data_IF_705036654526
#
_entry.id   IF_705036654526
#
_cell.length_a   1.000
_cell.length_b   1.000
_cell.length_c   1.000
_cell.angle_alpha   90.00
_cell.angle_beta   90.00
_cell.angle_gamma   90.00
#
_symmetry.space_group_name_H-M   'P 1'
#
loop_
_entity.id
_entity.type
_entity.pdbx_description
1 polymer ?
#
# COMPACT_ATOMS: atom_id res chain seq x y z
N UNK A 1 6.36 0.53 -3.38
CA UNK A 1 5.59 0.08 -2.60
C UNK A 1 5.96 -0.93 -1.32
N UNK A 2 5.94 0.00 -0.23
CA UNK A 2 7.09 -0.66 0.96
C UNK A 2 6.48 -2.33 1.19
N UNK A 3 4.58 -2.66 1.20
CA UNK A 3 4.63 -4.16 1.45
C UNK A 3 4.95 -5.01 0.70
N UNK A 4 5.60 -4.65 -0.87
CA UNK A 4 6.00 -5.43 -1.88
C UNK A 4 7.24 -5.22 -1.80
N UNK A 5 7.99 -4.81 -1.48
CA UNK A 5 9.31 -4.42 -1.17
C UNK A 5 9.78 -5.47 -0.08
N UNK A 6 9.12 -5.37 1.10
CA UNK A 6 9.01 -6.31 2.58
C UNK A 6 8.80 -7.17 2.20
N UNK A 7 8.09 -7.88 1.65
CA UNK A 7 7.83 -9.22 0.79
C UNK A 7 9.02 -10.04 0.20
N UNK A 8 9.35 -9.28 -0.75
CA UNK A 8 10.46 -9.92 -1.19
C UNK A 8 11.94 -10.04 -0.79
N UNK A 9 11.68 -8.87 0.33
CA UNK A 9 13.31 -9.27 1.29
C UNK A 9 12.79 -9.53 2.30
N UNK A 10 11.99 -10.49 2.84
CA UNK A 10 11.49 -11.71 3.79
C UNK A 10 11.30 -10.78 4.82
N UNK A 11 11.09 -9.45 5.29
CA UNK A 11 11.03 -8.61 6.37
C UNK A 11 9.99 -8.58 7.04
N UNK A 12 10.31 -9.02 8.85
CA UNK A 12 9.06 -9.66 9.37
C UNK A 12 7.69 -8.68 9.68
N UNK A 13 6.87 -8.68 9.20
CA UNK A 13 5.87 -7.89 9.75
C UNK A 13 5.73 -7.15 10.69
N UNK A 14 5.92 -7.17 11.85
CA UNK A 14 6.59 -6.12 12.76
C UNK A 14 7.27 -5.41 12.75
N UNK A 15 8.30 -5.72 11.96
CA UNK A 15 9.29 -4.38 11.15
C UNK A 15 8.88 -3.41 10.63
N UNK A 16 8.49 -4.12 9.55
CA UNK A 16 7.82 -3.30 8.58
C UNK A 16 6.48 -2.52 8.97
N UNK A 17 5.85 -3.05 9.88
CA UNK A 17 4.93 -1.88 11.11
C UNK A 17 5.66 -0.85 12.24
N UNK A 18 6.36 -1.23 12.24
CA UNK A 18 7.86 -0.30 13.17
C UNK A 18 8.03 0.54 12.34
N UNK A 19 8.54 0.22 10.86
CA UNK A 19 9.05 1.27 10.05
C UNK A 19 7.87 2.14 9.65
N UNK A 20 6.87 1.85 9.61
CA UNK A 20 5.32 2.84 8.83
C UNK A 20 5.56 4.03 10.17
N UNK A 21 5.24 3.18 11.56
CA UNK A 21 4.95 4.12 12.46
C UNK A 21 6.00 5.36 12.57
N UNK A 22 7.03 4.90 12.17
CA UNK A 22 8.53 5.75 12.13
C UNK A 22 8.16 6.64 11.58
N UNK A 23 7.92 6.27 9.96
CA UNK A 23 7.54 7.16 8.79
C UNK A 23 6.41 8.02 9.28
N UNK A 24 5.70 7.82 9.94
CA UNK A 24 4.54 8.68 10.30
C UNK A 24 5.04 9.38 11.02
N UNK A 25 5.70 9.45 12.14
CA UNK A 25 6.37 10.32 13.09
C UNK A 25 7.05 11.11 12.17
N UNK A 26 8.44 10.47 11.85
CA UNK A 26 9.44 11.22 11.38
C UNK A 26 9.72 11.76 10.33
N UNK A 27 8.46 11.98 9.13
CA UNK A 27 8.22 12.50 7.54
C UNK A 27 7.46 13.10 7.43
N UNK A 28 6.14 12.35 8.39
CA UNK A 28 4.43 12.71 7.91
C UNK A 28 4.42 13.75 9.40
N UNK A 29 4.92 14.03 10.47
CA UNK A 29 4.78 15.07 11.53
C UNK A 29 3.61 14.47 12.12
N UNK A 30 3.07 13.27 12.33
CA UNK A 30 2.13 12.83 13.78
C UNK A 30 2.80 12.65 14.59
N UNK A 31 2.04 12.33 15.88
CA UNK A 31 2.01 12.25 16.90
C UNK A 31 2.26 10.37 16.83
N UNK A 32 2.83 10.06 17.53
CA UNK A 32 3.55 8.58 17.86
C UNK A 32 1.83 7.62 17.48
N UNK A 33 0.84 8.57 18.21
CA UNK A 33 -0.48 7.90 18.39
C UNK A 33 -1.06 8.09 17.05
N UNK A 34 -1.06 8.66 16.71
CA UNK A 34 -1.68 9.11 14.91
C UNK A 34 -1.11 8.03 14.05
N UNK A 35 0.16 8.04 14.35
CA UNK A 35 1.00 7.25 13.57
C UNK A 35 0.61 5.68 13.84
N UNK A 36 0.72 4.88 14.74
CA UNK A 36 0.27 4.42 15.13
C UNK A 36 -1.17 3.22 14.58
N UNK A 37 -2.27 4.60 14.98
CA UNK A 37 -3.48 4.45 14.34
C UNK A 37 -3.72 4.49 13.02
N UNK A 38 -3.10 4.92 11.94
CA UNK A 38 -2.96 5.19 10.91
C UNK A 38 -2.54 3.95 10.12
N UNK A 39 -1.20 3.45 10.23
CA UNK A 39 -0.81 1.95 10.55
C UNK A 39 -1.71 0.70 10.68
N UNK A 40 -2.13 0.89 11.47
CA UNK A 40 -3.28 -0.10 12.26
C UNK A 40 -4.29 -0.22 11.26
N UNK A 41 -4.67 1.64 10.70
CA UNK A 41 -6.04 1.21 10.39
C UNK A 41 -5.65 0.66 8.62
N UNK A 42 -4.79 0.88 8.02
CA UNK A 42 -4.13 0.22 6.66
C UNK A 42 -3.86 -1.10 7.12
N UNK A 43 -3.28 -1.74 7.61
CA UNK A 43 -3.36 -3.20 8.31
C UNK A 43 -4.69 -4.09 8.03
N UNK A 44 -5.31 -3.11 8.96
CA UNK A 44 -6.74 -3.65 9.05
C UNK A 44 -7.66 -3.88 8.16
N UNK A 45 -7.41 -2.77 7.24
CA UNK A 45 -7.97 -2.36 5.70
C UNK A 45 -7.61 -3.54 4.44
N UNK A 46 -6.46 -4.24 4.97
CA UNK A 46 -5.84 -5.59 3.72
C UNK A 46 -7.37 -6.73 4.18
N UNK A 47 -8.64 -6.41 4.67
CA UNK A 47 -9.13 -6.86 4.81
C UNK A 47 -10.28 -6.26 4.01
N UNK A 48 -11.12 -6.67 3.07
CA UNK A 48 -11.79 -6.20 2.27
C UNK A 48 -13.13 -6.33 2.87
N UNK A 49 -13.69 -6.65 4.08
CA UNK A 49 -14.90 -6.60 4.74
C UNK A 49 -14.86 -5.40 5.90
N UNK A 50 -13.41 -5.15 6.18
CA UNK A 50 -13.44 -4.15 7.29
C UNK A 50 -13.72 -2.67 6.11
N UNK A 51 -12.92 -2.85 5.33
CA UNK A 51 -12.62 -1.30 4.31
C UNK A 51 -12.28 -1.83 2.33
N UNK A 52 -13.42 -1.68 1.80
CA UNK A 52 -13.91 -2.53 1.05
C UNK A 52 -13.09 -1.35 -0.35
N UNK A 53 -13.17 -0.51 -0.12
CA UNK A 53 -12.33 0.71 -1.13
C UNK A 53 -11.15 0.40 -0.86
N UNK A 54 -9.94 0.93 0.39
CA UNK A 54 -8.83 0.88 0.98
C UNK A 54 -8.37 -0.43 0.01
N UNK A 55 -8.91 -1.67 0.95
CA UNK A 55 -8.68 -2.81 0.11
C UNK A 55 -7.77 -3.02 -1.59
N UNK A 56 -9.30 -2.40 -2.17
CA UNK A 56 -8.59 -2.46 -3.61
C UNK A 56 -7.57 -1.71 -3.84
N UNK A 57 -7.42 -0.25 -2.88
CA UNK A 57 -6.29 0.73 -3.31
C UNK A 57 -4.75 -0.11 -2.58
N UNK A 58 -4.89 -0.66 -1.90
CA UNK A 58 -3.73 -1.71 -0.94
C UNK A 58 -3.12 -2.75 -2.64
N UNK A 59 -4.07 -3.60 -3.01
CA UNK A 59 -3.85 -4.77 -3.83
C UNK A 59 -2.90 -3.94 -5.09
N UNK A 60 -4.34 -3.03 -5.28
CA UNK A 60 -4.01 -2.11 -6.98
C UNK A 60 -2.41 -1.10 -6.98
N UNK A 61 -1.76 -0.87 -5.77
CA UNK A 61 -0.68 -0.65 -5.49
C UNK A 61 0.03 -1.25 -5.04
N UNK A 62 0.41 -2.75 -4.67
CA UNK A 62 0.67 -3.51 -4.48
C UNK A 62 1.32 -4.31 -5.98
N UNK A 63 -0.02 -4.80 -6.95
CA UNK A 63 0.50 -5.24 -8.29
C UNK A 63 0.85 -4.29 -9.27
N UNK A 64 0.43 -2.80 -8.73
CA UNK A 64 1.54 -2.12 -9.79
C UNK A 64 3.04 -1.97 -9.57
N UNK A 65 3.63 -2.17 -8.71
CA UNK A 65 4.85 -2.39 -7.92
C UNK A 65 5.57 -4.00 -8.49
N UNK A 66 4.59 -4.85 -8.14
CA UNK A 66 5.37 -6.25 -9.19
C UNK A 66 5.55 -5.72 -10.69
N UNK A 67 4.22 -5.37 -11.14
CA UNK A 67 4.53 -5.42 -12.53
C UNK A 67 5.82 -4.08 -13.35
N UNK A 68 5.88 -3.18 -12.40
CA UNK A 68 7.26 -2.04 -12.22
C UNK A 68 7.99 -2.86 -12.32
N UNK A 69 8.41 -3.98 -10.92
CA UNK A 69 10.04 -4.67 -11.15
C UNK A 69 10.22 -5.56 -11.95
N UNK A 70 9.13 -6.34 -12.37
CA UNK A 70 8.92 -6.72 -13.29
C UNK A 70 9.35 -6.40 -15.05
N UNK A 71 9.33 -5.27 -14.92
CA UNK A 71 9.39 -4.38 -16.10
C UNK A 71 8.37 -4.39 -17.37
N UNK A 72 7.14 -4.75 -16.79
CA UNK A 72 5.77 -5.04 -17.36
C UNK A 72 4.88 -4.10 -17.25
N UNK A 73 5.64 -2.85 -18.60
CA UNK A 73 5.28 -1.51 -18.28
C UNK A 73 3.91 -1.39 -19.44
N UNK A 74 3.76 -1.94 -19.95
CA UNK A 74 2.62 -2.01 -20.65
C UNK A 74 1.44 -2.83 -20.34
N UNK A 75 1.43 -3.65 -19.67
CA UNK A 75 0.14 -4.23 -18.05
C UNK A 75 0.18 -3.30 -17.35
N UNK A 76 1.30 -2.31 -16.86
CA UNK A 76 0.94 -1.43 -15.78
C UNK A 76 0.26 -0.63 -16.17
N UNK A 77 0.21 -0.06 -17.42
CA UNK A 77 -0.09 1.26 -18.22
C UNK A 77 -1.68 0.75 -18.65
N UNK A 78 -2.38 -0.52 -18.77
CA UNK A 78 -3.48 -0.87 -19.35
C UNK A 78 -3.65 -0.96 -17.69
N UNK A 79 -3.37 -0.80 -16.52
CA UNK A 79 -3.92 -1.07 -15.24
C UNK A 79 -4.37 0.63 -15.09
N UNK A 80 -3.63 1.12 -15.26
CA UNK A 80 -3.95 2.56 -15.06
C UNK A 80 -4.91 3.46 -15.85
N UNK A 81 -4.88 2.76 -17.24
CA UNK A 81 -5.70 3.77 -17.77
C UNK A 81 -7.42 2.85 -17.75
N UNK A 82 -7.16 1.31 -17.10
CA UNK A 82 -8.60 1.03 -16.66
C UNK A 82 -9.06 1.82 -15.66
N UNK A 83 -8.10 1.79 -14.67
CA UNK A 83 -8.46 3.11 -12.88
C UNK A 83 -9.35 4.24 -14.27
N UNK A 84 -8.51 5.20 -14.73
CA UNK A 84 -8.80 6.45 -15.18
C UNK A 84 -10.26 6.43 -15.74
N UNK A 85 -10.77 5.13 -16.67
CA UNK A 85 -11.41 5.20 -17.91
C UNK A 85 -12.83 5.08 -16.49
N UNK A 86 -12.71 3.94 -14.70
CA UNK A 86 -13.38 3.71 -14.33
C UNK A 86 -13.96 4.88 -13.64
N UNK A 87 -13.09 6.54 -13.30
CA UNK A 87 -13.17 7.55 -12.97
C UNK A 87 -13.96 8.24 -13.54
N UNK A 88 -14.11 7.97 -15.28
CA UNK A 88 -14.74 9.19 -16.09
C UNK A 88 -15.87 8.58 -16.12
N UNK A 89 -16.56 7.42 -15.65
CA UNK A 89 -17.96 7.30 -15.93
C UNK A 89 -18.82 8.10 -14.56
#
# INVERSE_FOLDING_TARGET
>A
MLNGKAHQESQAPTDVQAIMIRVGVDKLNYSTHAAYQMTQFVIEATDKDFHPTVNVIIHRGTNAYYLYVGKKYEELKAEFQSIIETLKK
#
